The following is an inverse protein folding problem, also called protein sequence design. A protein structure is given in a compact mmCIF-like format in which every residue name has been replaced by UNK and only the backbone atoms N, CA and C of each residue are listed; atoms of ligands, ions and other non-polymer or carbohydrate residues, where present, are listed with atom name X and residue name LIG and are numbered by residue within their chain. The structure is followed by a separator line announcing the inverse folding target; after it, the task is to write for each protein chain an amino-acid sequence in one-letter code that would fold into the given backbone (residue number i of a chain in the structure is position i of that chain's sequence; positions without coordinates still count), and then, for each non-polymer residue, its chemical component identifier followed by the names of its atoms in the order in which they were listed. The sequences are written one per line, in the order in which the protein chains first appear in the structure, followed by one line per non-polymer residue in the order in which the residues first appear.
data_IF_038510060773
#
_entry.id   IF_038510060773
#
_cell.length_a   1.000
_cell.length_b   1.000
_cell.length_c   1.000
_cell.angle_alpha   90.00
_cell.angle_beta   90.00
_cell.angle_gamma   90.00
#
_symmetry.space_group_name_H-M   'P 1'
#
loop_
_entity.id
_entity.type
_entity.pdbx_description
1 polymer ?
#
# COMPACT_ATOMS: atom_id res chain seq x y z
N UNK A 1 11.85 -11.85 -20.79
CA UNK A 1 12.54 -11.07 -19.03
C UNK A 1 12.01 -10.02 -18.97
N UNK A 2 11.20 -10.27 -17.65
CA UNK A 2 10.76 -8.71 -16.94
C UNK A 2 12.03 -8.32 -16.33
N UNK A 3 12.58 -7.19 -16.70
CA UNK A 3 13.75 -6.92 -15.66
C UNK A 3 13.13 -5.94 -14.47
N UNK A 4 12.33 -5.65 -14.23
CA UNK A 4 11.40 -4.42 -13.32
C UNK A 4 12.07 -4.90 -11.58
N UNK A 5 12.17 -4.25 -10.53
CA UNK A 5 12.77 -4.46 -9.97
C UNK A 5 11.45 -5.47 -9.29
N UNK A 6 11.78 -6.03 -8.15
CA UNK A 6 10.65 -7.16 -8.09
C UNK A 6 10.43 -7.33 -6.49
N UNK A 7 9.36 -7.28 -6.14
CA UNK A 7 8.67 -6.75 -4.63
C UNK A 7 9.00 -7.82 -3.81
N UNK A 8 9.43 -9.20 -4.22
CA UNK A 8 9.85 -10.39 -3.23
C UNK A 8 10.98 -10.39 -3.53
N UNK A 9 12.01 -10.11 -2.84
CA UNK A 9 12.93 -10.99 -3.32
C UNK A 9 13.99 -12.11 -1.67
N UNK A 10 14.69 -13.30 -2.25
CA UNK A 10 14.58 -13.90 -0.91
C UNK A 10 16.09 -14.66 -1.57
N UNK A 11 16.86 -15.14 -0.17
CA UNK A 11 18.12 -15.92 -0.51
C UNK A 11 17.69 -17.15 -0.10
N UNK A 12 18.10 -18.35 -0.49
CA UNK A 12 17.86 -19.41 -0.65
C UNK A 12 19.31 -20.29 0.34
N UNK A 13 19.06 -21.14 1.22
CA UNK A 13 19.93 -21.64 1.50
C UNK A 13 21.18 -22.18 0.76
N UNK A 14 21.08 -22.66 -0.59
CA UNK A 14 22.15 -23.06 -1.76
C UNK A 14 22.66 -22.01 -2.23
N UNK A 15 22.16 -20.96 -2.13
CA UNK A 15 22.50 -19.31 -2.54
C UNK A 15 21.46 -19.03 -3.92
N UNK A 16 20.86 -19.66 -4.32
CA UNK A 16 19.94 -19.43 -5.25
C UNK A 16 19.19 -18.20 -4.65
N UNK A 17 18.41 -17.63 -6.06
CA UNK A 17 17.67 -16.31 -5.18
C UNK A 17 16.57 -16.25 -6.37
N UNK A 18 16.13 -16.97 -7.17
CA UNK A 18 15.24 -17.00 -7.89
C UNK A 18 14.07 -17.53 -7.67
N UNK A 19 13.19 -16.84 -7.02
CA UNK A 19 11.51 -16.97 -7.06
C UNK A 19 10.81 -17.55 -7.78
N UNK A 20 10.36 -18.70 -7.78
CA UNK A 20 9.33 -19.18 -8.70
C UNK A 20 7.84 -19.39 -8.31
N UNK A 21 6.58 -18.46 -7.80
CA UNK A 21 5.63 -18.71 -7.53
C UNK A 21 4.82 -19.10 -8.62
N UNK A 22 4.39 -19.99 -7.11
CA UNK A 22 3.12 -21.08 -8.32
C UNK A 22 1.95 -20.73 -7.75
N UNK A 23 0.74 -20.25 -8.27
CA UNK A 23 -0.43 -20.40 -8.44
C UNK A 23 -0.90 -21.12 -7.34
N UNK A 24 -1.61 -21.20 -5.85
CA UNK A 24 -2.04 -22.48 -5.35
C UNK A 24 -3.00 -21.98 -4.59
N UNK A 25 -4.40 -20.65 -5.28
CA UNK A 25 -5.41 -20.45 -4.69
C UNK A 25 -5.84 -19.24 -4.70
N UNK A 26 -6.99 -19.07 -4.37
CA UNK A 26 -7.77 -17.91 -3.99
C UNK A 26 -8.49 -17.90 -2.97
N UNK A 27 -9.05 -17.01 -1.68
CA UNK A 27 -9.82 -17.24 -0.73
C UNK A 27 -10.32 -16.12 -0.40
N UNK A 28 -12.09 -15.95 -0.40
CA UNK A 28 -13.00 -14.51 -0.44
C UNK A 28 -13.09 -14.35 1.09
N UNK A 29 -12.21 -14.50 2.44
CA UNK A 29 -12.49 -14.14 3.62
C UNK A 29 -13.80 -13.42 3.96
N UNK A 30 -14.28 -13.25 5.34
CA UNK A 30 -15.43 -12.35 5.38
C UNK A 30 -14.69 -11.48 6.53
N UNK A 31 -14.94 -10.19 5.82
CA UNK A 31 -14.25 -8.81 6.73
C UNK A 31 -14.92 -7.84 7.06
N UNK A 32 -15.17 -7.28 8.68
CA UNK A 32 -16.29 -6.64 9.06
C UNK A 32 -16.31 -5.49 8.54
N UNK A 33 -15.27 -4.53 7.91
CA UNK A 33 -15.60 -3.45 7.39
C UNK A 33 -15.65 -2.92 5.71
N UNK A 34 -15.74 -4.77 5.31
CA UNK A 34 -15.88 -4.60 3.80
C UNK A 34 -15.41 -6.29 2.79
N UNK A 35 -14.53 -6.10 1.80
CA UNK A 35 -14.18 -6.87 1.17
C UNK A 35 -12.78 -7.93 1.27
N UNK A 36 -12.17 -8.64 1.63
CA UNK A 36 -10.78 -9.10 1.49
C UNK A 36 -10.87 -10.86 0.69
N UNK A 37 -9.52 -10.09 -0.37
CA UNK A 37 -8.93 -10.97 -1.29
C UNK A 37 -7.93 -11.69 -1.39
N UNK A 38 -7.60 -13.16 -0.55
CA UNK A 38 -6.15 -13.49 -0.17
C UNK A 38 -5.83 -14.05 -1.73
N UNK A 39 -4.68 -13.96 -2.87
CA UNK A 39 -4.22 -15.00 -3.63
C UNK A 39 -2.77 -15.61 -2.58
N UNK A 40 -3.36 -16.55 -2.77
CA UNK A 40 -2.24 -17.65 -2.54
C UNK A 40 -0.94 -18.45 -3.48
N UNK A 41 -0.01 -18.24 -3.14
CA UNK A 41 0.80 -18.90 -4.04
C UNK A 41 2.33 -19.70 -3.26
N UNK A 42 3.06 -20.90 -4.44
CA UNK A 42 3.88 -21.81 -3.50
C UNK A 42 5.02 -21.45 -4.18
N UNK A 43 6.06 -21.52 -4.12
CA UNK A 43 7.55 -21.62 -4.45
C UNK A 43 7.37 -22.96 -4.91
N UNK A 44 8.17 -22.80 -6.40
CA UNK A 44 8.56 -24.26 -6.69
C UNK A 44 8.98 -25.19 -6.36
N UNK A 45 10.01 -24.77 -5.63
CA UNK A 45 11.40 -25.38 -5.70
C UNK A 45 11.58 -25.89 -4.07
N UNK A 46 11.29 -24.46 -2.96
CA UNK A 46 11.63 -24.64 -1.62
C UNK A 46 10.24 -24.32 -0.36
N UNK A 47 10.42 -24.37 0.53
CA UNK A 47 9.44 -24.38 1.21
C UNK A 47 9.48 -23.31 1.90
N UNK A 48 8.51 -21.80 0.98
CA UNK A 48 8.18 -21.08 1.04
C UNK A 48 6.91 -20.85 0.11
N UNK A 49 5.81 -20.31 1.11
CA UNK A 49 4.52 -19.81 0.67
C UNK A 49 4.68 -18.27 0.57
N UNK A 50 3.62 -17.80 -0.51
CA UNK A 50 3.54 -16.14 -0.08
C UNK A 50 1.67 -16.37 -0.75
N UNK A 51 1.11 -15.25 0.33
CA UNK A 51 0.09 -14.28 0.58
C UNK A 51 -0.15 -13.18 0.23
N UNK A 52 -1.17 -12.88 -0.45
CA UNK A 52 -1.47 -11.38 -0.96
C UNK A 52 -2.21 -11.32 -0.71
N UNK A 53 -2.98 -10.51 0.19
CA UNK A 53 -4.10 -9.95 0.49
C UNK A 53 -4.57 -8.68 0.55
N UNK A 54 -5.86 -8.61 0.11
CA UNK A 54 -6.17 -7.05 -0.69
C UNK A 54 -7.43 -7.09 -0.28
N UNK A 55 -7.92 -5.91 0.91
CA UNK A 55 -9.00 -5.36 1.26
C UNK A 55 -9.41 -4.21 0.78
N UNK A 56 -10.84 -4.02 0.28
CA UNK A 56 -11.34 -3.28 0.03
C UNK A 56 -12.08 -2.46 1.27
N UNK A 57 -12.37 -0.83 1.68
CA UNK A 57 -12.62 -1.13 3.01
C UNK A 57 -13.91 -0.06 2.35
N UNK A 58 -15.22 -0.81 3.02
CA UNK A 58 -16.56 -0.26 2.21
C UNK A 58 -16.62 0.95 2.53
N UNK A 59 -17.61 2.07 1.31
CA UNK A 59 -17.84 3.17 1.16
C UNK A 59 -16.73 4.23 1.08
N UNK A 60 -15.52 3.82 0.73
CA UNK A 60 -14.37 4.64 0.03
C UNK A 60 -13.67 3.77 -0.83
N UNK A 61 -13.06 4.42 -1.71
CA UNK A 61 -11.94 3.75 -2.80
C UNK A 61 -10.99 3.56 -2.45
N UNK A 62 -10.85 2.97 -1.55
CA UNK A 62 -9.12 2.55 -0.82
C UNK A 62 -8.93 1.10 -0.70
N UNK A 63 -7.70 0.61 -1.54
CA UNK A 63 -7.21 -0.96 -1.28
C UNK A 63 -5.95 -0.76 -1.00
N UNK A 64 -6.24 -1.42 0.58
CA UNK A 64 -4.85 -2.07 0.96
C UNK A 64 -4.82 -3.06 1.13
N UNK A 65 -3.14 -3.14 0.98
CA UNK A 65 -2.18 -4.53 0.42
C UNK A 65 -1.16 -4.76 1.61
N UNK A 66 -1.49 -6.20 1.92
CA UNK A 66 -0.16 -6.80 2.35
C UNK A 66 0.51 -7.75 1.87
N UNK A 67 1.72 -8.48 2.30
CA UNK A 67 2.17 -9.99 1.96
C UNK A 67 2.20 -10.49 3.77
N UNK A 68 1.91 -12.07 3.33
CA UNK A 68 2.27 -12.68 4.14
C UNK A 68 3.33 -14.07 3.93
N UNK A 69 4.77 -13.91 4.03
CA UNK A 69 5.58 -15.07 3.67
C UNK A 69 5.53 -15.92 4.78
N UNK A 70 5.55 -17.35 4.44
CA UNK A 70 5.54 -18.79 5.57
C UNK A 70 6.69 -19.82 5.16
N UNK A 71 7.44 -19.69 5.61
CA UNK A 71 8.34 -21.08 5.60
C UNK A 71 7.73 -22.26 5.90
N UNK A 72 7.38 -23.02 4.89
CA UNK A 72 6.57 -24.42 5.09
C UNK A 72 7.49 -25.30 5.32
N UNK A 73 8.39 -25.91 5.89
CA UNK A 73 9.23 -26.92 5.94
C UNK A 73 9.20 -26.99 7.81
N UNK A 74 10.23 -27.84 7.50
CA UNK A 74 10.27 -28.52 9.15
C UNK A 74 11.70 -27.80 9.82
N UNK A 75 11.34 -27.99 11.08
CA UNK A 75 12.25 -27.34 12.21
C UNK A 75 14.20 -27.76 11.35
N UNK A 76 13.86 -29.33 10.47
CA UNK A 76 15.28 -29.17 9.95
C UNK A 76 15.63 -28.66 8.41
N UNK A 77 14.89 -28.20 8.13
CA UNK A 77 15.13 -27.16 6.92
C UNK A 77 16.12 -26.08 7.11
N UNK A 78 16.87 -26.13 6.33
CA UNK A 78 17.56 -24.64 6.26
C UNK A 78 16.51 -23.31 6.36
N UNK A 79 17.64 -22.53 6.80
CA UNK A 79 16.96 -21.08 6.29
C UNK A 79 16.78 -20.40 5.24
N UNK A 80 15.50 -19.58 5.03
CA UNK A 80 15.72 -18.44 4.04
C UNK A 80 16.09 -17.56 4.64
N UNK A 81 16.67 -16.52 3.66
CA UNK A 81 16.52 -15.07 4.07
C UNK A 81 15.80 -14.40 3.25
N UNK A 82 14.79 -13.19 3.34
CA UNK A 82 14.11 -12.27 2.88
C UNK A 82 15.07 -11.45 2.59
N UNK A 83 15.34 -10.66 1.50
CA UNK A 83 16.30 -9.85 1.45
C UNK A 83 15.00 -8.40 1.01
N UNK A 84 14.10 -8.52 0.31
CA UNK A 84 13.16 -7.72 0.26
C UNK A 84 11.73 -8.29 0.00
N UNK A 85 10.57 -7.38 1.07
CA UNK A 85 9.20 -7.53 1.16
C UNK A 85 8.29 -6.88 1.26
N UNK A 86 8.03 -6.49 -0.12
CA UNK A 86 7.10 -5.01 -0.44
C UNK A 86 5.57 -5.30 -0.18
N UNK A 87 5.10 -4.32 1.02
CA UNK A 87 3.75 -4.39 0.70
C UNK A 87 3.25 -4.24 -0.49
N UNK A 88 3.62 -3.77 -1.28
CA UNK A 88 3.16 -3.35 -2.70
C UNK A 88 3.65 -2.75 -4.21
N UNK A 89 3.43 -3.22 -4.79
CA UNK A 89 4.09 -3.43 -6.14
C UNK A 89 3.08 -2.95 -7.49
N UNK A 90 2.91 -1.61 -8.08
CA UNK A 90 2.17 -1.34 -9.13
C UNK A 90 2.79 -1.12 -10.13
N UNK A 91 2.27 -1.81 -11.14
CA UNK A 91 2.47 -1.59 -12.61
C UNK A 91 1.29 -0.38 -13.09
N UNK A 92 1.92 0.69 -13.27
CA UNK A 92 1.13 1.73 -14.23
C UNK A 92 1.05 1.30 -15.29
N UNK A 93 -0.16 1.55 -15.71
CA UNK A 93 -0.73 2.25 -17.23
C UNK A 93 0.33 2.51 -17.97
N UNK A 94 0.12 2.71 -19.19
CA UNK A 94 0.49 4.11 -20.09
C UNK A 94 -0.57 5.05 -20.12
N UNK A 95 -0.77 5.70 -18.89
CA UNK A 95 -1.18 6.98 -19.49
C UNK A 95 -0.51 8.00 -20.02
N UNK A 96 -1.34 9.34 -20.49
CA UNK A 96 -0.77 9.96 -21.10
C UNK A 96 0.55 10.96 -20.21
N UNK A 97 -0.14 11.24 -18.96
CA UNK A 97 1.24 12.12 -18.10
C UNK A 97 1.47 10.95 -16.68
N UNK A 98 2.26 11.65 -15.90
CA UNK A 98 2.47 10.83 -14.63
C UNK A 98 2.87 12.30 -13.68
N UNK A 99 2.48 12.27 -12.70
CA UNK A 99 3.01 13.72 -11.34
C UNK A 99 3.35 12.59 -10.51
N UNK A 100 4.66 12.70 -10.17
CA UNK A 100 4.79 12.16 -8.45
C UNK A 100 4.48 13.03 -7.57
N UNK A 101 3.78 13.64 -6.33
CA UNK A 101 3.76 14.29 -6.01
C UNK A 101 4.20 14.04 -4.66
N UNK A 102 5.04 14.25 -3.51
CA UNK A 102 5.96 14.02 -2.36
C UNK A 102 6.03 14.75 -1.36
N UNK A 103 5.68 14.45 -0.42
CA UNK A 103 5.71 15.64 1.02
C UNK A 103 7.09 15.07 1.38
N UNK A 104 7.96 16.27 1.76
CA UNK A 104 9.55 15.93 2.64
C UNK A 104 9.21 17.01 3.88
N UNK A 105 10.28 16.45 4.87
CA UNK A 105 10.26 16.88 5.54
C UNK A 105 11.45 17.52 6.28
N UNK A 106 12.07 17.93 7.06
CA UNK A 106 13.11 17.91 8.13
C UNK A 106 12.69 18.03 9.72
N UNK A 107 13.31 17.81 10.46
CA UNK A 107 13.09 17.84 12.17
C UNK A 107 13.09 19.07 12.21
N UNK A 108 11.41 19.19 13.42
CA UNK A 108 10.50 20.59 13.56
C UNK A 108 10.16 21.28 12.55
N UNK A 109 10.09 20.40 11.00
CA UNK A 109 9.39 21.05 10.16
C UNK A 109 9.06 20.23 8.69
N UNK A 110 8.30 18.92 9.67
CA UNK A 110 7.96 17.54 9.32
C UNK A 110 7.01 18.20 8.13
N UNK A 111 6.53 16.88 7.18
CA UNK A 111 5.05 16.78 6.26
C UNK A 111 5.07 18.31 5.45
N UNK A 112 6.39 19.22 4.93
CA UNK A 112 6.42 20.48 4.23
C UNK A 112 6.85 20.43 2.57
N UNK A 113 6.43 20.61 1.78
CA UNK A 113 4.70 21.46 1.75
C UNK A 113 3.46 20.37 1.93
N UNK A 114 2.38 20.59 2.63
CA UNK A 114 1.37 19.84 1.83
C UNK A 114 0.84 18.90 0.96
N UNK A 115 0.68 18.19 0.58
CA UNK A 115 0.05 17.53 -0.70
C UNK A 115 -1.18 18.38 -1.61
N UNK A 116 -1.11 18.84 -2.63
CA UNK A 116 -2.14 19.34 -3.28
C UNK A 116 -3.18 18.74 -3.91
N UNK A 117 -4.12 18.34 -3.85
CA UNK A 117 -5.13 17.15 -4.43
C UNK A 117 -5.96 17.90 -5.33
N UNK A 118 -5.80 16.70 -6.46
CA UNK A 118 -6.68 17.36 -7.86
C UNK A 118 -8.05 16.71 -7.78
N UNK A 119 -8.43 17.25 -8.70
CA UNK A 119 -10.08 17.21 -9.15
C UNK A 119 -10.94 17.68 -8.17
N UNK A 120 -10.53 18.09 -7.18
CA UNK A 120 -11.49 18.67 -6.85
C UNK A 120 -12.23 19.97 -7.01
N UNK A 121 -13.75 20.54 -6.74
CA UNK A 121 -14.46 21.42 -6.85
C UNK A 121 -13.67 22.79 -5.80
N UNK A 122 -13.22 23.98 -6.60
CA UNK A 122 -12.58 24.73 -6.04
C UNK A 122 -13.63 26.04 -4.85
N UNK A 123 -14.83 25.70 -5.41
CA UNK A 123 -15.92 26.22 -4.56
C UNK A 123 -16.58 25.51 -3.15
N UNK A 124 -16.23 24.56 -3.60
CA UNK A 124 -16.80 23.33 -2.58
C UNK A 124 -15.89 23.32 -1.24
N UNK A 125 -16.87 22.73 -0.13
CA UNK A 125 -15.84 22.02 0.96
C UNK A 125 -15.98 20.84 0.92
N UNK A 126 -15.27 20.66 1.85
CA UNK A 126 -14.94 19.12 1.83
C UNK A 126 -14.32 18.63 3.43
N UNK A 127 -15.21 17.86 3.79
CA UNK A 127 -14.96 17.38 5.72
C UNK A 127 -14.68 16.09 5.93
N UNK A 128 -13.46 16.08 6.45
CA UNK A 128 -12.65 15.20 6.88
C UNK A 128 -13.56 14.22 7.97
N UNK A 129 -13.77 12.88 7.32
CA UNK A 129 -14.76 11.87 8.00
C UNK A 129 -14.33 11.79 9.54
N UNK A 130 -12.92 11.64 9.74
CA UNK A 130 -12.45 11.37 11.14
C UNK A 130 -12.14 12.29 12.11
N UNK A 131 -11.64 13.47 11.73
CA UNK A 131 -11.32 14.47 11.94
C UNK A 131 -12.66 15.17 12.52
N UNK A 132 -13.39 15.39 11.40
CA UNK A 132 -14.53 16.53 10.98
C UNK A 132 -14.18 17.84 10.55
N UNK A 133 -13.00 18.09 10.60
CA UNK A 133 -12.15 19.24 10.20
C UNK A 133 -12.88 19.53 8.75
N UNK A 134 -12.97 20.79 8.49
CA UNK A 134 -14.05 21.22 6.47
C UNK A 134 -12.62 22.37 6.06
N UNK A 135 -12.51 21.69 5.14
CA UNK A 135 -11.57 22.14 4.40
C UNK A 135 -12.51 22.84 2.75
N UNK A 136 -11.87 24.48 2.30
CA UNK A 136 -12.32 24.68 1.35
C UNK A 136 -11.46 23.67 0.11
N UNK A 137 -12.12 23.92 -1.10
CA UNK A 137 -11.09 23.08 -2.35
C UNK A 137 -10.68 23.64 -2.88
N UNK A 138 -9.96 25.05 -2.86
CA UNK A 138 -9.53 25.90 -3.00
C UNK A 138 -7.86 25.74 -2.55
N UNK A 139 -8.16 25.49 -1.38
CA UNK A 139 -6.82 25.38 -0.41
C UNK A 139 -6.40 24.20 -0.54
N UNK A 140 -6.97 23.18 -0.71
CA UNK A 140 -6.68 21.59 -1.16
C UNK A 140 -6.25 21.30 -2.03
N UNK A 141 -6.81 22.11 -3.39
CA UNK A 141 -5.97 22.07 -4.57
C UNK A 141 -4.64 22.77 -4.63
N UNK A 142 -4.06 23.62 -3.47
CA UNK A 142 -3.08 24.78 -3.90
C UNK A 142 -1.98 24.42 -2.76
N UNK A 143 -2.28 23.68 -1.18
CA UNK A 143 -1.82 23.57 -0.36
C UNK A 143 -1.81 22.29 -0.06
N UNK A 144 -3.05 21.41 -0.36
CA UNK A 144 -2.96 20.07 0.43
C UNK A 144 -3.26 19.99 2.21
N UNK A 145 -4.26 19.06 2.29
CA UNK A 145 -4.18 18.26 3.65
C UNK A 145 -2.59 18.68 4.76
N UNK A 146 -2.14 18.59 5.49
CA UNK A 146 -1.05 18.70 6.80
C UNK A 146 -1.74 17.32 7.15
N UNK A 147 -1.07 16.13 6.86
CA UNK A 147 -1.94 14.88 7.83
C UNK A 147 -1.19 14.78 9.00
N UNK A 148 -1.73 14.96 10.33
CA UNK A 148 -1.52 14.34 11.65
C UNK A 148 -0.84 13.05 11.18
N UNK A 149 0.50 12.34 11.58
CA UNK A 149 1.25 11.45 11.27
C UNK A 149 1.70 11.14 12.95
N UNK A 150 1.73 9.82 13.53
CA UNK A 150 2.38 9.39 14.20
C UNK A 150 3.85 9.80 14.72
N UNK A 151 4.22 9.57 15.44
CA UNK A 151 5.64 9.77 15.48
C UNK A 151 6.47 8.67 15.60
N UNK A 152 6.43 7.91 15.00
CA UNK A 152 6.71 6.10 15.15
C UNK A 152 7.51 6.66 13.17
N UNK A 153 8.38 5.73 13.15
CA UNK A 153 8.80 5.49 11.90
C UNK A 153 8.80 5.17 10.75
N UNK A 154 7.47 5.10 10.81
CA UNK A 154 6.50 4.36 9.46
C UNK A 154 4.84 4.73 9.59
N UNK A 155 4.82 6.01 9.96
CA UNK A 155 3.36 6.18 10.38
C UNK A 155 2.54 6.45 8.87
N UNK A 156 1.73 5.89 8.58
CA UNK A 156 0.86 6.63 7.33
C UNK A 156 -0.73 6.65 8.51
N UNK A 157 -1.39 7.94 7.72
CA UNK A 157 -2.99 8.18 7.91
C UNK A 157 -3.86 8.11 7.01
N UNK A 158 -4.86 7.58 7.15
CA UNK A 158 -5.80 7.63 5.95
C UNK A 158 -6.55 9.20 6.25
N UNK A 159 -6.10 9.84 5.20
CA UNK A 159 -7.30 10.87 5.46
C UNK A 159 -8.80 10.91 4.43
N UNK A 160 -10.09 10.77 4.56
CA UNK A 160 -11.09 10.57 3.65
C UNK A 160 -11.87 11.79 3.89
N UNK A 161 -12.04 12.31 2.58
CA UNK A 161 -12.84 13.90 2.57
C UNK A 161 -13.96 13.48 1.55
N UNK A 162 -15.00 14.11 2.23
CA UNK A 162 -16.37 14.41 1.66
C UNK A 162 -16.65 15.30 0.82
N UNK A 163 -17.34 15.83 0.14
CA UNK A 163 -17.82 16.98 -0.44
C UNK A 163 -19.33 17.22 0.39
N UNK A 164 -19.26 18.81 1.28
CA UNK A 164 -20.46 18.94 2.02
C UNK A 164 -21.62 19.61 0.31
N UNK A 165 -22.63 18.77 1.08
CA UNK A 165 -24.02 19.33 -0.02
C UNK A 165 -23.68 21.00 0.05
N UNK A 166 -24.10 21.84 -0.90
CA UNK A 166 -23.81 23.29 -1.09
C UNK A 166 -24.85 24.29 -0.24
#
# INVERSE_FOLDING_TARGET
MRYAHAGVQVRFPDGVRDLEPHPAGEEVPPHEDGTELVLRFTDRHYPLTLEAHYRLRAGIDLIERHLVLRHTGTPTDRTITIVRADSATWVLPRLGEYRLSQVRGQWCAETRPGLPLRALEPAARYRDTVTGVVHHGAILLTHGPHPDLAADDHASTLVHLIREPA
#
